data_IF_602008353001
#
_entry.id   IF_602008353001
#
_cell.length_a   1.000
_cell.length_b   1.000
_cell.length_c   1.000
_cell.angle_alpha   90.00
_cell.angle_beta   90.00
_cell.angle_gamma   90.00
#
_symmetry.space_group_name_H-M   'P 1'
#
loop_
_entity.id
_entity.type
_entity.pdbx_description
1 polymer ?
#
# COMPACT_ATOMS: atom_id res chain seq x y z
N UNK A 1 8.17 17.91 5.82
CA UNK A 1 8.42 16.42 5.30
C UNK A 1 9.62 15.95 6.43
N UNK A 2 8.98 15.18 7.24
CA UNK A 2 10.04 14.48 7.93
C UNK A 2 10.02 13.34 7.49
N UNK A 3 11.11 12.73 7.15
CA UNK A 3 11.76 11.70 6.69
C UNK A 3 11.45 10.84 8.03
N UNK A 4 11.17 9.53 7.81
CA UNK A 4 10.99 8.12 8.74
C UNK A 4 12.19 7.83 9.31
N UNK A 5 13.49 9.11 9.50
CA UNK A 5 14.69 9.03 9.76
C UNK A 5 15.38 8.68 11.17
N UNK A 6 14.48 9.39 12.15
CA UNK A 6 14.77 9.60 13.69
C UNK A 6 14.30 8.22 14.50
N UNK A 7 13.63 7.22 14.36
CA UNK A 7 13.18 5.88 14.88
C UNK A 7 14.25 5.13 14.95
N UNK A 8 14.99 4.56 15.60
CA UNK A 8 15.46 3.10 15.61
C UNK A 8 13.92 2.38 14.61
N UNK A 9 14.26 1.35 14.05
CA UNK A 9 13.41 0.39 13.36
C UNK A 9 13.48 -0.73 13.86
N UNK A 10 12.63 -1.81 14.69
CA UNK A 10 12.76 -3.13 14.45
C UNK A 10 11.20 -3.58 13.96
N UNK A 11 11.20 -3.94 12.72
CA UNK A 11 9.65 -3.79 12.10
C UNK A 11 9.29 -5.53 12.77
N UNK A 12 8.43 -6.03 13.62
CA UNK A 12 7.32 -6.93 13.20
C UNK A 12 6.51 -6.89 11.92
N UNK A 13 5.70 -7.64 11.65
CA UNK A 13 5.35 -8.23 10.13
C UNK A 13 4.68 -9.69 10.27
N UNK A 14 3.36 -9.06 10.17
CA UNK A 14 2.25 -10.23 9.59
C UNK A 14 1.86 -10.49 8.51
N UNK A 15 1.52 -11.27 7.73
CA UNK A 15 0.60 -11.61 6.28
C UNK A 15 -0.35 -12.40 6.47
N UNK A 16 -1.27 -12.49 6.00
CA UNK A 16 -2.76 -13.49 5.84
C UNK A 16 -3.47 -13.35 4.64
N UNK A 17 -3.17 -14.25 3.91
CA UNK A 17 -3.57 -14.82 2.89
C UNK A 17 -4.65 -16.00 2.65
N UNK A 18 -6.02 -15.39 2.05
CA UNK A 18 -6.61 -16.72 2.08
C UNK A 18 -7.29 -16.55 0.33
N UNK A 19 -7.42 -17.33 -0.48
CA UNK A 19 -7.73 -17.92 -1.45
C UNK A 19 -9.07 -19.00 -1.75
N UNK A 20 -9.89 -18.72 -1.79
CA UNK A 20 -11.33 -18.86 -2.09
C UNK A 20 -11.55 -19.66 -3.67
N UNK A 21 -11.57 -20.78 -4.30
CA UNK A 21 -11.51 -21.29 -5.45
C UNK A 21 -12.99 -22.35 -5.73
N UNK A 22 -13.53 -21.93 -5.17
CA UNK A 22 -14.99 -22.38 -5.42
C UNK A 22 -15.80 -22.29 -6.79
N UNK A 23 -15.19 -20.85 -7.61
CA UNK A 23 -15.62 -21.01 -8.55
C UNK A 23 -14.72 -20.56 -9.83
N UNK A 24 -14.44 -22.26 -9.91
CA UNK A 24 -13.40 -22.72 -10.64
C UNK A 24 -13.62 -21.94 -12.27
N UNK A 25 -12.88 -21.06 -12.89
CA UNK A 25 -11.80 -20.81 -12.48
C UNK A 25 -12.07 -19.55 -11.75
N UNK A 26 -12.78 -18.46 -11.36
CA UNK A 26 -12.92 -17.69 -10.34
C UNK A 26 -12.44 -17.82 -9.58
N UNK A 27 -11.29 -16.68 -8.56
CA UNK A 27 -10.84 -17.12 -7.14
C UNK A 27 -11.26 -15.75 -6.76
N UNK A 28 -11.96 -15.67 -5.27
CA UNK A 28 -11.79 -15.38 -4.47
C UNK A 28 -10.22 -15.28 -3.94
N UNK A 29 -9.36 -14.11 -3.71
CA UNK A 29 -8.43 -14.07 -3.03
C UNK A 29 -8.16 -12.55 -1.99
N UNK A 30 -8.58 -13.20 -1.19
CA UNK A 30 -7.99 -12.07 0.46
C UNK A 30 -6.83 -11.94 0.95
N UNK A 31 -5.89 -10.50 0.78
CA UNK A 31 -5.00 -10.65 1.53
C UNK A 31 -4.54 -9.25 2.97
N UNK A 32 -4.08 -9.68 3.59
CA UNK A 32 -3.99 -8.72 4.91
C UNK A 32 -2.41 -8.56 5.11
N UNK A 33 -1.76 -7.56 5.01
CA UNK A 33 -0.34 -7.72 5.63
C UNK A 33 0.04 -6.24 7.11
N UNK A 34 0.68 -6.36 7.52
CA UNK A 34 0.27 -5.70 8.71
C UNK A 34 1.76 -5.42 9.47
N UNK A 35 2.36 -4.48 9.75
CA UNK A 35 3.42 -3.94 9.98
C UNK A 35 3.66 -3.09 11.40
N UNK A 36 4.58 -3.21 12.14
CA UNK A 36 4.58 -2.44 13.58
C UNK A 36 6.03 -2.47 13.83
N UNK A 37 6.40 -1.15 13.93
CA UNK A 37 7.82 -0.83 14.76
C UNK A 37 7.95 -1.14 16.01
N UNK A 38 8.94 -1.84 16.09
CA UNK A 38 8.33 -2.15 17.76
C UNK A 38 9.36 -1.41 19.12
N UNK A 39 10.83 -0.83 17.99
CA UNK A 39 11.61 0.01 18.75
C UNK A 39 10.95 1.56 18.55
N UNK A 40 9.72 1.49 18.09
CA UNK A 40 9.26 3.24 18.21
C UNK A 40 8.88 3.84 19.61
N UNK A 41 9.03 4.80 20.04
CA UNK A 41 9.22 5.77 21.35
C UNK A 41 8.81 6.69 20.37
N UNK A 42 7.59 7.67 20.94
CA UNK A 42 6.83 9.10 20.50
C UNK A 42 7.97 10.23 21.11
N UNK A 43 8.40 9.51 22.51
CA UNK A 43 9.45 10.86 23.04
C UNK A 43 10.35 10.58 22.33
N UNK A 44 10.90 9.88 22.47
CA UNK A 44 12.17 10.05 21.73
C UNK A 44 12.58 10.64 20.28
N UNK A 45 11.34 9.75 19.51
CA UNK A 45 11.61 10.51 18.00
C UNK A 45 11.18 11.95 17.79
N UNK A 46 10.31 12.69 18.80
CA UNK A 46 9.53 13.90 19.07
C UNK A 46 10.88 14.28 19.77
N UNK A 47 12.00 14.08 20.26
CA UNK A 47 12.93 14.89 20.87
C UNK A 47 14.02 15.04 20.38
N UNK A 48 14.38 14.28 18.66
CA UNK A 48 14.88 13.97 17.72
C UNK A 48 14.70 14.68 16.65
N UNK A 49 13.23 15.14 16.10
CA UNK A 49 12.83 15.27 15.07
C UNK A 49 12.36 16.55 15.05
N UNK A 50 12.91 17.61 14.19
CA UNK A 50 12.61 19.30 13.85
C UNK A 50 11.16 19.17 14.37
N UNK A 51 10.44 18.56 14.68
CA UNK A 51 8.85 18.77 14.47
C UNK A 51 7.85 18.16 15.31
N UNK A 52 8.79 18.09 17.14
CA UNK A 52 8.18 18.06 18.18
C UNK A 52 7.57 19.39 18.71
N UNK A 53 7.07 19.99 17.76
CA UNK A 53 6.41 21.33 18.00
C UNK A 53 4.58 20.64 17.91
N UNK A 54 3.83 21.08 19.40
CA UNK A 54 2.54 20.62 19.35
C UNK A 54 1.64 21.56 18.43
N UNK A 55 2.22 22.55 17.72
CA UNK A 55 1.13 23.63 17.19
C UNK A 55 1.41 23.07 15.61
N UNK A 56 1.86 22.01 14.90
CA UNK A 56 1.85 21.49 13.98
C UNK A 56 0.67 20.32 13.28
N UNK A 57 -0.04 19.75 14.56
CA UNK A 57 -0.92 18.92 14.19
C UNK A 57 -0.05 17.52 13.88
N UNK A 58 0.49 17.14 13.54
CA UNK A 58 1.61 16.35 13.40
C UNK A 58 1.68 15.15 14.77
N UNK A 59 1.08 13.78 14.64
CA UNK A 59 0.59 12.70 15.17
C UNK A 59 1.88 11.96 14.58
N UNK A 60 2.98 11.22 15.43
CA UNK A 60 3.96 10.16 15.55
C UNK A 60 3.48 8.40 15.27
N UNK A 61 3.33 7.54 14.58
CA UNK A 61 3.22 6.53 15.26
C UNK A 61 3.96 5.46 14.26
N UNK A 62 3.78 3.96 14.70
CA UNK A 62 4.54 2.97 14.30
C UNK A 62 3.86 1.95 13.57
N UNK A 63 2.69 2.25 13.30
CA UNK A 63 2.12 1.36 12.66
C UNK A 63 1.97 1.21 10.95
N UNK A 64 1.72 0.34 10.70
CA UNK A 64 0.76 -0.39 9.04
C UNK A 64 0.50 -1.23 8.85
N UNK A 65 -0.32 -1.11 7.98
CA UNK A 65 -1.43 -2.06 7.72
C UNK A 65 -1.76 -1.82 5.44
N UNK A 66 -2.25 -2.79 5.62
CA UNK A 66 -2.93 -2.63 4.21
C UNK A 66 -3.70 -4.34 4.19
N UNK A 67 -4.55 -4.17 3.17
CA UNK A 67 -5.56 -4.90 2.77
C UNK A 67 -6.19 -4.84 1.26
N UNK A 68 -6.02 -5.90 0.40
CA UNK A 68 -6.54 -6.28 -1.19
C UNK A 68 -7.43 -7.36 -1.17
N UNK A 69 -8.91 -7.39 -1.63
CA UNK A 69 -9.34 -8.08 -2.03
C UNK A 69 -9.09 -7.83 -3.45
N UNK A 70 -9.37 -9.31 -4.03
CA UNK A 70 -9.29 -9.77 -5.56
C UNK A 70 -10.09 -10.54 -5.93
N UNK A 71 -10.97 -10.62 -7.20
CA UNK A 71 -11.63 -11.41 -7.60
C UNK A 71 -11.03 -11.52 -9.08
N UNK A 72 -11.21 -12.93 -9.87
CA UNK A 72 -10.95 -13.55 -11.16
C UNK A 72 -10.03 -14.27 -11.08
N UNK A 73 -9.45 -14.48 -12.44
CA UNK A 73 -8.41 -15.56 -12.41
C UNK A 73 -6.97 -15.15 -12.01
N UNK A 74 -6.62 -16.34 -10.93
CA UNK A 74 -5.19 -16.09 -10.15
C UNK A 74 -4.01 -15.87 -11.16
N UNK A 75 -4.21 -15.96 -12.50
CA UNK A 75 -3.03 -15.68 -13.47
C UNK A 75 -3.63 -15.71 -14.83
N UNK A 76 -3.22 -14.30 -15.49
CA UNK A 76 -3.71 -14.29 -16.71
C UNK A 76 -2.38 -14.98 -17.82
N UNK A 77 -3.30 -15.84 -18.59
CA UNK A 77 -2.50 -16.56 -19.41
C UNK A 77 -3.14 -16.51 -20.90
N UNK A 78 -4.34 -16.89 -20.96
CA UNK A 78 -5.39 -16.93 -21.79
C UNK A 78 -6.16 -15.80 -22.16
N UNK A 79 -6.64 -15.61 -23.75
CA UNK A 79 -7.38 -14.36 -23.54
C UNK A 79 -8.66 -14.54 -22.95
N UNK A 80 -9.18 -13.09 -22.90
CA UNK A 80 -10.47 -12.99 -22.01
C UNK A 80 -10.28 -13.34 -20.48
N UNK A 81 -9.08 -13.73 -19.93
CA UNK A 81 -9.12 -14.10 -18.64
C UNK A 81 -9.20 -12.48 -18.15
N UNK A 82 -9.72 -12.26 -16.88
CA UNK A 82 -9.75 -10.74 -16.49
C UNK A 82 -9.30 -11.02 -14.91
N UNK A 83 -9.00 -10.20 -13.75
CA UNK A 83 -8.71 -9.74 -12.57
C UNK A 83 -9.37 -8.56 -12.55
N UNK A 84 -9.79 -7.94 -11.06
CA UNK A 84 -10.21 -7.17 -10.45
C UNK A 84 -9.64 -6.92 -9.08
N UNK A 85 -9.57 -6.00 -8.57
CA UNK A 85 -9.06 -5.72 -7.03
C UNK A 85 -9.34 -4.32 -6.14
N UNK A 86 -9.38 -4.39 -5.27
CA UNK A 86 -9.59 -3.19 -4.22
C UNK A 86 -8.65 -3.47 -3.29
N UNK A 87 -8.18 -2.62 -2.72
CA UNK A 87 -7.25 -2.37 -1.46
C UNK A 87 -7.40 -0.98 -0.55
N UNK A 88 -6.58 -1.16 0.38
CA UNK A 88 -6.60 -0.13 1.15
C UNK A 88 -5.21 -0.16 2.22
N UNK A 89 -4.42 0.70 1.89
CA UNK A 89 -3.19 1.13 2.69
C UNK A 89 -3.11 2.09 3.71
N UNK A 90 -2.34 2.08 4.84
CA UNK A 90 -2.48 2.86 5.61
C UNK A 90 -1.30 3.08 6.40
N UNK A 91 -0.31 3.32 6.49
CA UNK A 91 1.29 4.02 6.77
C UNK A 91 1.69 4.72 7.53
N UNK A 92 1.70 4.82 9.06
CA UNK A 92 2.10 5.93 9.83
C UNK A 92 3.43 6.39 9.57
N UNK A 93 3.82 7.48 10.19
CA UNK A 93 4.75 8.54 9.89
C UNK A 93 6.46 7.25 10.31
N UNK A 94 6.16 6.41 10.97
CA UNK A 94 7.30 5.99 11.71
C UNK A 94 7.28 4.01 11.72
N UNK A 95 6.38 3.66 11.09
CA UNK A 95 5.68 2.66 10.74
C UNK A 95 6.72 1.80 10.07
N UNK A 96 7.33 2.14 8.94
CA UNK A 96 8.56 1.43 8.40
C UNK A 96 9.85 2.42 7.77
N UNK A 97 10.48 1.92 7.62
CA UNK A 97 11.74 2.99 7.13
C UNK A 97 11.34 3.31 5.73
N UNK A 98 11.38 4.99 5.10
CA UNK A 98 10.51 5.23 4.18
C UNK A 98 11.46 4.92 3.39
N UNK A 99 12.70 4.35 2.90
CA UNK A 99 13.48 3.64 1.47
C UNK A 99 12.71 2.45 1.20
N UNK A 100 11.46 1.40 2.23
CA UNK A 100 10.74 0.21 1.81
C UNK A 100 9.60 0.62 1.40
N UNK A 101 9.41 1.95 1.56
CA UNK A 101 7.53 2.07 0.67
C UNK A 101 7.79 2.23 -0.22
N UNK A 102 6.37 1.62 -0.38
CA UNK A 102 6.19 1.78 -2.55
C UNK A 102 6.10 3.43 -3.36
N UNK A 103 7.10 3.26 -4.12
CA UNK A 103 7.22 4.69 -4.42
C UNK A 103 5.94 5.09 -5.23
N UNK A 104 5.28 3.89 -6.15
CA UNK A 104 3.67 4.10 -6.47
C UNK A 104 2.43 4.62 -5.83
N UNK A 105 2.64 4.44 -4.43
CA UNK A 105 1.59 5.09 -3.29
C UNK A 105 2.21 5.91 -2.63
N UNK A 106 1.20 7.62 -3.01
CA UNK A 106 1.40 9.11 -2.05
C UNK A 106 2.69 9.38 -2.82
N UNK A 107 3.67 8.59 -3.81
CA UNK A 107 4.85 9.02 -4.46
C UNK A 107 6.14 8.67 -3.35
N UNK A 108 5.90 7.37 -2.53
CA UNK A 108 6.99 6.86 -1.42
C UNK A 108 6.16 7.60 -0.69
N UNK A 109 7.10 7.20 0.71
CA UNK A 109 6.71 8.21 1.88
C UNK A 109 5.81 7.50 2.68
N UNK A 110 6.29 7.63 4.32
CA UNK A 110 4.94 7.12 5.36
C UNK A 110 4.37 8.41 5.81
N UNK A 111 3.29 8.35 6.60
CA UNK A 111 1.76 9.51 6.55
C UNK A 111 1.13 9.13 5.63
N UNK A 112 0.86 7.99 4.73
CA UNK A 112 -0.16 8.19 3.97
C UNK A 112 -1.24 6.97 4.52
N UNK A 113 -2.57 7.03 3.64
CA UNK A 113 -3.47 6.42 4.10
C UNK A 113 -3.74 6.13 2.89
N UNK A 114 -4.98 5.38 2.29
CA UNK A 114 -5.63 5.82 1.08
C UNK A 114 -5.85 4.09 0.56
N UNK A 115 -6.68 4.28 -1.33
CA UNK A 115 -7.46 3.10 -1.73
C UNK A 115 -6.80 3.14 -2.92
N UNK A 116 -6.88 1.60 -3.31
CA UNK A 116 -6.22 1.73 -4.75
C UNK A 116 -7.87 0.73 -5.09
N UNK A 117 -7.79 0.91 -6.28
CA UNK A 117 -8.91 -0.05 -7.22
C UNK A 117 -7.93 -0.41 -9.05
N UNK A 118 -8.71 -1.46 -8.85
CA UNK A 118 -7.53 -1.58 -10.34
C UNK A 118 -8.50 -2.73 -10.80
N UNK A 119 -7.37 -3.01 -12.11
CA UNK A 119 -7.96 -4.63 -13.10
C UNK A 119 -7.05 -4.82 -14.22
N UNK A 120 -6.98 -5.73 -14.88
CA UNK A 120 -6.18 -6.32 -16.13
C UNK A 120 -7.63 -7.22 -16.81
N UNK A 121 -6.92 -7.33 -17.62
CA UNK A 121 -8.17 -8.07 -18.88
C UNK A 121 -6.88 -8.78 -20.25
N UNK A 122 -6.80 -10.10 -20.11
CA UNK A 122 -5.88 -10.42 -21.15
C UNK A 122 -6.66 -10.62 -22.52
N UNK A 123 -5.71 -9.60 -23.32
CA UNK A 123 -6.08 -9.30 -24.84
C UNK A 123 -5.70 -10.19 -25.83
N UNK A 124 -4.54 -11.02 -25.37
CA UNK A 124 -4.21 -11.78 -26.44
C UNK A 124 -3.32 -12.93 -25.16
N UNK A 125 -2.80 -14.26 -25.60
CA UNK A 125 -1.92 -15.12 -25.07
C UNK A 125 -0.95 -14.31 -24.42
N UNK A 126 -0.90 -14.68 -23.12
CA UNK A 126 0.03 -13.66 -22.26
C UNK A 126 0.59 -12.20 -22.70
N UNK A 127 -0.99 -11.59 -23.21
CA UNK A 127 -0.73 -10.20 -23.22
C UNK A 127 -2.15 -10.03 -22.40
N UNK A 128 -1.81 -8.50 -21.71
CA UNK A 128 -3.13 -7.95 -21.00
C UNK A 128 -2.86 -6.54 -20.83
N UNK A 129 -3.82 -6.21 -20.68
CA UNK A 129 -4.19 -3.86 -20.61
C UNK A 129 -4.12 -4.39 -18.99
N UNK A 130 -3.31 -3.35 -18.16
CA UNK A 130 -3.87 -3.23 -16.46
C UNK A 130 -4.05 -1.90 -16.57
N UNK A 131 -5.13 -1.41 -15.68
CA UNK A 131 -5.71 -0.40 -15.39
C UNK A 131 -5.39 -0.05 -13.66
N UNK A 132 -5.28 0.83 -13.25
CA UNK A 132 -5.30 1.00 -11.82
C UNK A 132 -5.56 2.81 -11.52
N UNK A 133 -6.01 2.82 -10.34
CA UNK A 133 -6.67 4.30 -9.79
C UNK A 133 -6.08 4.00 -8.45
N UNK A 134 -5.21 5.15 -7.72
CA UNK A 134 -5.00 5.20 -6.58
C UNK A 134 -4.97 6.50 -6.06
N UNK A 135 -5.70 6.91 -4.77
CA UNK A 135 -5.54 7.90 -4.55
C UNK A 135 -5.84 8.09 -2.70
N UNK A 136 -4.43 8.66 -2.22
CA UNK A 136 -3.82 8.83 -1.48
C UNK A 136 -3.91 10.10 -0.58
N UNK A 137 -3.85 10.35 0.74
CA UNK A 137 -4.12 11.10 1.93
C UNK A 137 -2.99 11.32 2.35
N UNK A 138 -2.14 12.36 3.05
CA UNK A 138 -1.57 12.47 3.99
C UNK A 138 -2.86 12.27 5.76
N UNK A 139 -1.90 11.36 7.02
CA UNK A 139 -2.90 11.23 8.00
C UNK A 139 -2.68 12.29 8.92
N UNK A 140 -1.24 12.58 9.27
CA UNK A 140 -1.14 14.34 9.80
C UNK A 140 -0.95 15.40 9.55
N UNK A 141 -0.66 16.06 9.92
CA UNK A 141 -0.34 17.66 9.54
C UNK A 141 -0.81 17.96 8.26
N UNK A 142 0.08 18.57 7.02
CA UNK A 142 -0.43 19.66 6.20
C UNK A 142 -1.28 18.89 5.22
N UNK A 143 -2.90 18.71 4.64
CA UNK A 143 -3.23 18.30 3.87
C UNK A 143 -2.40 17.94 2.22
N UNK A 144 -1.87 17.36 1.97
CA UNK A 144 -1.50 16.65 1.18
C UNK A 144 -2.42 15.36 0.17
N UNK A 145 -3.26 15.78 -1.19
CA UNK A 145 -3.86 14.81 -1.49
C UNK A 145 -2.64 14.24 -2.74
N UNK A 146 -3.02 12.94 -2.91
CA UNK A 146 -2.63 12.43 -4.48
C UNK A 146 -3.67 11.19 -4.81
N UNK A 147 -3.63 11.57 -6.34
CA UNK A 147 -4.58 10.87 -7.30
C UNK A 147 -3.63 10.55 -8.02
N UNK A 148 -3.64 9.00 -8.68
CA UNK A 148 -2.64 8.27 -9.30
C UNK A 148 -3.33 7.76 -10.68
N UNK A 149 -3.84 8.11 -11.76
CA UNK A 149 -4.24 6.56 -12.84
C UNK A 149 -3.05 6.23 -13.41
N UNK A 150 -3.18 5.12 -13.62
CA UNK A 150 -2.20 4.13 -14.91
C UNK A 150 -2.62 3.24 -15.64
N UNK A 151 -2.52 3.15 -17.04
CA UNK A 151 -2.69 2.24 -17.81
C UNK A 151 -1.41 1.55 -18.22
N UNK A 152 -1.43 0.58 -18.18
CA UNK A 152 -0.29 -0.90 -19.07
C UNK A 152 -1.12 -1.68 -19.70
N UNK A 153 0.65 -1.62 -21.01
CA UNK A 153 -0.03 -3.02 -21.44
C UNK A 153 1.29 -3.74 -21.19
N UNK A 154 1.20 -5.02 -20.63
CA UNK A 154 2.07 -6.04 -20.47
C UNK A 154 2.23 -7.27 -21.66
N UNK A 155 3.27 -8.05 -21.32
CA UNK A 155 3.33 -9.31 -22.30
C UNK A 155 4.20 -10.04 -21.93
N UNK A 156 3.94 -11.48 -22.01
CA UNK A 156 5.56 -12.13 -21.17
C UNK A 156 5.33 -13.34 -22.44
N UNK A 157 6.68 -13.57 -22.90
CA UNK A 157 7.26 -14.52 -24.13
C UNK A 157 8.05 -15.87 -23.16
#
# INVERSE_FOLDING_TARGET
NVWALASEYQIANLTLVADFADYFPVHIIGSLDMARNLAFDDAEVSARAPVGNPASGYELGGDAYQMKLTIGYPKLVEQDEWQAFIGYRYVETDAVLDAFTDSDFHLGGTNAKGFMIGGQYAIYKNTWVAARWMSADEITGLPLAIDVFQLDLNAKF
#
